data_IF_325575845768
#
_entry.id   IF_325575845768
#
_cell.length_a   1.000
_cell.length_b   1.000
_cell.length_c   1.000
_cell.angle_alpha   90.00
_cell.angle_beta   90.00
_cell.angle_gamma   90.00
#
_symmetry.space_group_name_H-M   'P 1'
#
loop_
_entity.id
_entity.type
_entity.pdbx_description
1 polymer ?
#
# COMPACT_ATOMS: atom_id res chain seq x y z
N UNK A 1 17.13 -15.10 -15.40
CA UNK A 1 17.36 -15.87 -14.21
C UNK A 1 18.07 -14.56 -13.52
N UNK A 2 17.92 -15.08 -12.43
CA UNK A 2 18.74 -13.93 -10.68
C UNK A 2 19.84 -14.73 -11.39
N UNK A 3 20.88 -14.12 -11.01
CA UNK A 3 22.38 -14.98 -10.69
C UNK A 3 22.55 -16.04 -9.18
N UNK A 4 22.60 -16.57 -9.58
CA UNK A 4 22.82 -17.49 -8.52
C UNK A 4 24.74 -16.77 -7.58
N UNK A 5 24.47 -17.17 -6.38
CA UNK A 5 25.67 -16.56 -5.46
C UNK A 5 27.12 -17.30 -6.14
N UNK A 6 27.10 -18.24 -6.42
CA UNK A 6 28.13 -18.21 -7.30
C UNK A 6 28.82 -17.75 -8.74
N UNK A 7 27.67 -17.02 -9.74
CA UNK A 7 27.87 -15.88 -10.81
C UNK A 7 28.08 -14.96 -10.02
N UNK A 8 27.71 -14.78 -9.10
CA UNK A 8 28.03 -13.25 -8.68
C UNK A 8 29.21 -12.74 -7.52
N UNK A 9 30.21 -14.19 -7.35
CA UNK A 9 31.36 -14.19 -6.45
C UNK A 9 32.15 -14.05 -7.97
N UNK A 10 32.14 -14.95 -9.06
CA UNK A 10 32.71 -14.47 -10.42
C UNK A 10 33.42 -13.16 -10.71
N UNK A 11 31.88 -12.53 -10.70
CA UNK A 11 32.30 -10.75 -10.80
C UNK A 11 32.60 -9.96 -9.60
N UNK A 12 32.83 -10.43 -8.26
CA UNK A 12 33.30 -9.59 -7.08
C UNK A 12 34.86 -9.71 -7.38
N UNK A 13 35.66 -8.27 -6.65
CA UNK A 13 36.69 -8.47 -6.26
C UNK A 13 37.93 -9.37 -6.12
N UNK A 14 36.80 -10.23 -5.34
CA UNK A 14 37.45 -11.65 -4.49
C UNK A 14 38.65 -11.13 -3.40
N UNK A 15 38.70 -10.16 -3.25
CA UNK A 15 39.61 -9.42 -1.69
C UNK A 15 39.63 -10.02 -0.63
N UNK A 16 38.12 -10.11 -0.04
CA UNK A 16 37.86 -10.82 1.29
C UNK A 16 38.19 -9.50 2.16
N UNK A 17 38.07 -8.46 2.08
CA UNK A 17 38.52 -7.30 2.94
C UNK A 17 37.52 -6.93 3.91
N UNK A 18 36.28 -7.52 3.86
CA UNK A 18 35.35 -7.18 5.06
C UNK A 18 34.79 -5.71 5.03
N UNK A 19 35.47 -4.77 3.92
CA UNK A 19 34.74 -3.68 3.88
C UNK A 19 33.60 -3.11 3.65
N UNK A 20 32.71 -4.31 3.16
CA UNK A 20 31.33 -4.49 2.92
C UNK A 20 30.77 -4.84 3.80
N UNK A 21 30.96 -4.98 5.12
CA UNK A 21 30.30 -5.77 6.23
C UNK A 21 30.21 -7.02 6.73
N UNK A 22 30.92 -7.85 5.25
CA UNK A 22 30.62 -9.00 5.19
C UNK A 22 31.77 -10.40 5.43
N UNK A 23 31.45 -11.28 6.33
CA UNK A 23 32.85 -11.82 6.28
C UNK A 23 33.75 -12.28 5.28
N UNK A 24 33.32 -12.77 3.99
CA UNK A 24 34.41 -12.90 2.57
C UNK A 24 33.04 -12.36 1.52
N UNK A 25 33.53 -12.35 0.39
CA UNK A 25 33.45 -12.09 -1.00
C UNK A 25 31.96 -12.82 -1.13
N UNK A 26 32.43 -13.86 -0.91
CA UNK A 26 31.45 -14.97 -1.49
C UNK A 26 30.01 -15.17 -0.32
N UNK A 27 30.53 -14.56 0.89
CA UNK A 27 29.28 -14.74 1.85
C UNK A 27 28.40 -12.92 1.55
N UNK A 28 29.01 -12.30 0.66
CA UNK A 28 28.30 -11.02 0.15
C UNK A 28 27.72 -10.78 -1.22
N UNK A 29 28.03 -12.60 -1.79
CA UNK A 29 27.49 -12.82 -3.20
C UNK A 29 26.37 -13.69 -2.83
N UNK A 30 26.40 -14.32 -1.76
CA UNK A 30 25.35 -15.05 -1.11
C UNK A 30 24.30 -14.47 -0.88
N UNK A 31 24.55 -12.98 0.09
CA UNK A 31 23.49 -12.14 0.33
C UNK A 31 22.84 -11.17 -0.72
N UNK A 32 23.78 -11.06 -1.80
CA UNK A 32 23.22 -10.33 -3.23
C UNK A 32 22.43 -10.98 -3.91
N UNK A 33 22.57 -12.33 -3.83
CA UNK A 33 21.78 -13.13 -4.62
C UNK A 33 20.33 -13.73 -3.97
N UNK A 34 20.13 -13.59 -2.48
CA UNK A 34 19.33 -13.50 -1.43
C UNK A 34 18.58 -12.09 -1.90
N UNK A 35 19.14 -10.96 -2.20
CA UNK A 35 18.30 -9.92 -1.78
C UNK A 35 18.30 -8.89 -1.05
N UNK A 36 19.09 -9.52 0.23
CA UNK A 36 19.95 -9.11 1.36
C UNK A 36 20.60 -8.16 1.93
N UNK A 37 21.70 -7.88 0.57
CA UNK A 37 22.26 -6.73 0.71
C UNK A 37 22.23 -6.01 -0.97
N UNK A 38 22.98 -4.89 -0.99
CA UNK A 38 22.73 -4.22 -2.17
C UNK A 38 24.52 -4.05 -2.46
N UNK A 39 24.95 -3.89 -3.82
CA UNK A 39 26.48 -3.90 -4.30
C UNK A 39 26.57 -2.44 -4.23
N UNK A 40 26.40 -1.50 -3.77
CA UNK A 40 26.96 -0.58 -3.30
C UNK A 40 27.39 -0.59 -2.02
N UNK A 41 27.36 -1.45 -1.31
CA UNK A 41 27.91 -2.06 -0.22
C UNK A 41 29.31 -2.43 -0.71
N UNK A 42 30.07 -2.70 -1.45
CA UNK A 42 31.53 -2.99 -1.78
C UNK A 42 32.16 -2.08 -2.94
N UNK A 43 33.13 -1.31 -2.22
CA UNK A 43 33.73 0.28 -2.65
C UNK A 43 34.79 -0.24 -3.56
N UNK A 44 34.97 -1.19 -3.85
CA UNK A 44 36.05 -1.85 -4.83
C UNK A 44 35.67 -2.45 -6.03
N UNK A 45 34.72 -2.72 -6.29
CA UNK A 45 33.72 -3.52 -7.53
C UNK A 45 33.72 -2.73 -8.73
N UNK A 46 34.96 -3.07 -9.64
CA UNK A 46 34.54 -2.92 -10.85
C UNK A 46 33.31 -2.48 -11.53
N UNK A 47 33.34 -1.24 -12.27
CA UNK A 47 32.60 -0.45 -13.29
C UNK A 47 31.42 -1.43 -13.95
N UNK A 48 32.71 -2.49 -14.41
CA UNK A 48 31.45 -3.55 -15.27
C UNK A 48 31.20 -4.47 -15.02
N UNK A 49 31.35 -4.58 -13.61
CA UNK A 49 30.59 -5.44 -12.91
C UNK A 49 29.11 -5.28 -12.23
N UNK A 50 29.41 -3.64 -11.88
CA UNK A 50 28.50 -2.98 -11.25
C UNK A 50 27.25 -3.00 -12.39
N UNK A 51 27.47 -2.66 -13.17
CA UNK A 51 26.79 -2.58 -14.70
C UNK A 51 26.11 -4.26 -14.84
N UNK A 52 27.23 -4.93 -14.67
CA UNK A 52 26.31 -6.59 -15.24
C UNK A 52 25.40 -7.04 -13.59
N UNK A 53 26.20 -6.38 -12.55
CA UNK A 53 25.05 -7.12 -11.66
C UNK A 53 24.30 -6.31 -11.08
N UNK A 54 24.24 -5.13 -11.23
CA UNK A 54 23.14 -4.18 -11.24
C UNK A 54 22.07 -4.84 -11.83
N UNK A 55 22.41 -4.84 -13.29
CA UNK A 55 21.32 -5.60 -14.51
C UNK A 55 20.26 -6.49 -13.66
N UNK A 56 21.17 -7.43 -13.46
CA UNK A 56 20.86 -9.27 -12.85
C UNK A 56 20.36 -8.33 -10.99
N UNK A 57 20.56 -7.97 -10.49
CA UNK A 57 19.90 -7.53 -9.37
C UNK A 57 19.04 -6.92 -9.00
N UNK A 58 18.35 -6.47 -10.26
CA UNK A 58 17.45 -5.13 -10.24
C UNK A 58 15.93 -6.06 -10.30
N UNK A 59 15.06 -5.22 -9.44
CA UNK A 59 14.07 -5.95 -9.31
C UNK A 59 12.95 -5.98 -10.66
N UNK A 60 12.20 -6.96 -10.72
CA UNK A 60 11.97 -7.89 -12.40
C UNK A 60 11.12 -6.54 -13.31
N UNK A 61 10.22 -5.73 -11.68
CA UNK A 61 8.92 -4.86 -12.20
C UNK A 61 10.37 -3.49 -11.79
N UNK A 62 10.96 -2.48 -12.22
CA UNK A 62 11.52 -1.10 -11.71
C UNK A 62 9.95 -0.53 -10.95
N UNK A 63 10.82 -0.17 -9.66
CA UNK A 63 10.38 0.91 -8.85
C UNK A 63 10.08 2.03 -9.48
N UNK A 64 8.87 2.76 -9.31
CA UNK A 64 8.59 4.39 -9.65
C UNK A 64 7.92 5.47 -8.58
N UNK A 65 8.11 6.19 -8.30
CA UNK A 65 7.86 6.97 -7.44
C UNK A 65 7.15 8.21 -7.96
N UNK A 66 5.94 8.77 -7.78
CA UNK A 66 5.17 10.06 -7.93
C UNK A 66 4.63 10.60 -7.35
N UNK A 67 4.92 11.87 -7.15
CA UNK A 67 4.62 13.35 -6.18
C UNK A 67 5.99 13.01 -5.72
N UNK A 68 5.84 14.09 -4.26
CA UNK A 68 7.07 14.41 -3.44
C UNK A 68 6.32 14.73 -1.80
N UNK A 69 7.04 14.98 -1.01
CA UNK A 69 6.90 14.84 0.19
C UNK A 69 5.82 13.37 0.73
N UNK A 70 4.96 13.64 1.63
CA UNK A 70 4.34 12.85 2.52
C UNK A 70 3.35 12.38 1.99
N UNK A 71 2.76 12.57 0.59
CA UNK A 71 2.05 12.65 -0.16
C UNK A 71 2.37 11.86 -1.43
N UNK A 72 3.72 11.85 -1.72
CA UNK A 72 4.48 10.91 -2.76
C UNK A 72 4.23 9.01 -2.43
N UNK A 73 3.77 9.01 -3.41
CA UNK A 73 3.72 7.31 -3.58
C UNK A 73 4.11 6.57 -4.37
N UNK A 74 4.86 5.29 -4.19
CA UNK A 74 5.73 4.19 -4.73
C UNK A 74 5.01 3.12 -5.58
N UNK A 75 5.10 2.68 -6.63
CA UNK A 75 4.72 1.73 -7.08
C UNK A 75 5.78 0.71 -7.90
N UNK A 76 5.56 -0.63 -8.69
CA UNK A 76 6.66 -1.41 -9.06
C UNK A 76 7.34 -2.21 -7.89
N UNK A 77 8.50 -2.46 -8.15
CA UNK A 77 9.29 -3.31 -7.04
C UNK A 77 9.00 -5.05 -7.11
N UNK A 78 7.67 -5.22 -7.41
CA UNK A 78 7.19 -6.53 -7.37
C UNK A 78 7.61 -7.67 -8.10
N UNK A 79 7.39 -8.60 -7.29
CA UNK A 79 8.48 -10.22 -7.20
C UNK A 79 7.78 -11.13 -7.43
N UNK A 80 6.38 -11.12 -7.04
CA UNK A 80 5.94 -12.58 -7.09
C UNK A 80 4.28 -12.29 -7.96
N UNK A 81 3.93 -13.66 -8.06
CA UNK A 81 2.45 -13.47 -9.36
C UNK A 81 0.91 -13.64 -7.84
N UNK A 82 1.57 -14.70 -6.89
CA UNK A 82 0.64 -14.56 -6.08
C UNK A 82 1.00 -14.47 -4.31
N UNK A 83 0.07 -13.35 -3.72
CA UNK A 83 0.81 -13.02 -2.62
C UNK A 83 1.38 -14.12 -1.22
N UNK A 84 0.48 -15.09 -1.34
CA UNK A 84 0.98 -16.17 -0.70
C UNK A 84 2.65 -16.48 -1.11
N UNK A 85 3.20 -16.42 -2.01
CA UNK A 85 4.56 -16.99 -2.58
C UNK A 85 5.41 -16.11 -1.58
N UNK A 86 4.89 -14.63 -0.98
CA UNK A 86 5.57 -13.93 -0.46
C UNK A 86 4.75 -12.62 0.10
N UNK A 87 4.38 -11.83 -0.85
CA UNK A 87 3.84 -10.43 -0.41
C UNK A 87 4.14 -9.93 -1.87
N UNK A 88 2.35 -8.78 -2.13
CA UNK A 88 2.68 -7.95 -2.68
C UNK A 88 3.45 -6.50 -2.11
N UNK A 89 4.16 -5.43 -2.64
CA UNK A 89 5.04 -5.06 -1.97
C UNK A 89 4.79 -3.49 -1.69
N UNK A 90 3.99 -2.73 -3.44
CA UNK A 90 3.66 -1.70 -3.26
C UNK A 90 2.47 -1.27 -3.33
N UNK A 91 1.10 -0.67 -2.73
CA UNK A 91 -0.30 -0.93 -3.15
C UNK A 91 -0.41 -0.17 -3.99
N UNK A 92 -1.43 -0.75 -4.98
CA UNK A 92 -1.99 0.71 -6.23
C UNK A 92 -2.31 1.27 -5.68
N UNK A 93 -1.58 2.43 -6.70
CA UNK A 93 -2.42 4.18 -6.59
C UNK A 93 -4.09 4.48 -7.12
N UNK A 94 -4.74 4.77 -6.43
CA UNK A 94 -5.92 5.08 -6.82
C UNK A 94 -5.82 6.74 -6.83
N UNK A 95 -6.15 6.61 -8.29
CA UNK A 95 -6.08 8.08 -9.19
C UNK A 95 -8.10 8.15 -9.50
N UNK A 96 -7.94 9.85 -9.07
CA UNK A 96 -9.08 10.10 -9.97
C UNK A 96 -9.44 11.01 -10.77
N UNK A 97 -10.25 11.01 -12.17
CA UNK A 97 -10.11 11.78 -12.92
C UNK A 97 -10.96 13.10 -13.17
N UNK A 98 -10.23 13.97 -13.46
CA UNK A 98 -10.73 15.26 -13.47
C UNK A 98 -10.52 15.59 -15.04
N UNK A 99 -11.77 16.18 -15.93
CA UNK A 99 -11.60 16.54 -17.06
C UNK A 99 -11.88 18.37 -17.18
N UNK A 100 -10.67 18.64 -18.35
CA UNK A 100 -10.09 19.81 -18.56
C UNK A 100 -11.57 20.79 -19.14
N UNK A 101 -12.44 19.81 -19.69
CA UNK A 101 -13.88 20.48 -19.99
C UNK A 101 -14.79 20.71 -19.13
N UNK A 102 -14.77 20.39 -17.77
CA UNK A 102 -15.43 21.00 -16.22
C UNK A 102 -15.47 22.13 -15.99
N UNK A 103 -15.98 22.31 -15.31
CA UNK A 103 -15.60 24.22 -14.88
C UNK A 103 -14.55 24.01 -13.94
N UNK A 104 -14.11 25.16 -13.29
CA UNK A 104 -13.40 25.46 -12.28
C UNK A 104 -13.52 24.73 -11.30
N UNK A 105 -14.89 25.49 -10.98
CA UNK A 105 -15.47 25.03 -9.57
C UNK A 105 -16.05 23.54 -9.20
N UNK A 106 -16.15 22.74 -10.58
CA UNK A 106 -16.63 21.28 -10.44
C UNK A 106 -15.01 20.46 -9.61
N UNK A 107 -13.69 20.99 -11.01
CA UNK A 107 -12.08 20.43 -10.48
C UNK A 107 -11.87 20.82 -9.01
N UNK A 108 -12.15 22.22 -8.36
CA UNK A 108 -11.98 22.34 -6.99
C UNK A 108 -12.73 21.10 -6.06
N UNK A 109 -14.00 20.93 -6.62
CA UNK A 109 -14.50 20.49 -5.57
C UNK A 109 -13.84 19.14 -5.30
N UNK A 110 -13.31 18.39 -6.58
CA UNK A 110 -13.28 16.77 -6.53
C UNK A 110 -12.03 16.89 -5.92
N UNK A 111 -10.71 18.14 -6.17
CA UNK A 111 -9.55 18.74 -5.39
C UNK A 111 -9.64 18.44 -3.80
N UNK A 112 -11.04 18.85 -3.18
CA UNK A 112 -11.46 18.81 -1.82
C UNK A 112 -11.95 17.38 -1.68
N UNK A 113 -12.68 16.67 -2.11
CA UNK A 113 -12.92 15.36 -2.27
C UNK A 113 -11.77 14.21 -1.65
N UNK A 114 -10.77 14.50 -2.56
CA UNK A 114 -9.64 13.66 -2.64
C UNK A 114 -8.46 14.37 -1.23
N UNK A 115 -8.76 15.25 -1.11
CA UNK A 115 -7.99 15.69 0.06
C UNK A 115 -8.53 15.64 1.41
N UNK A 116 -10.37 15.08 1.36
CA UNK A 116 -10.70 15.06 2.75
C UNK A 116 -10.99 13.60 2.38
N UNK A 117 -10.35 12.27 1.63
CA UNK A 117 -10.80 11.27 1.57
C UNK A 117 -10.16 10.05 2.20
N UNK A 118 -8.86 10.80 3.24
CA UNK A 118 -8.35 9.65 4.19
C UNK A 118 -8.94 9.41 5.17
N UNK A 119 -8.94 8.34 5.33
CA UNK A 119 -9.91 7.19 6.76
C UNK A 119 -8.33 6.51 6.82
N UNK A 120 -8.77 6.67 8.77
CA UNK A 120 -7.73 5.80 9.14
C UNK A 120 -8.29 4.26 9.24
N UNK A 121 -7.71 3.20 9.12
CA UNK A 121 -8.25 1.91 9.05
C UNK A 121 -7.01 1.16 9.61
N UNK A 122 -7.20 0.36 11.23
CA UNK A 122 -6.15 -0.39 11.41
C UNK A 122 -4.84 0.36 11.77
N UNK A 123 -4.83 1.65 11.80
CA UNK A 123 -3.21 2.57 12.30
C UNK A 123 -2.29 2.82 11.14
N UNK A 124 -3.51 2.78 9.93
CA UNK A 124 -3.06 3.28 8.56
C UNK A 124 -4.01 3.90 8.18
N UNK A 125 -3.61 5.12 7.49
CA UNK A 125 -3.93 6.31 6.64
C UNK A 125 -4.10 5.75 5.34
N UNK A 126 -5.59 5.45 4.88
CA UNK A 126 -6.43 5.07 4.00
C UNK A 126 -6.86 5.89 2.57
N UNK A 127 -5.86 6.46 1.20
CA UNK A 127 -6.50 7.60 0.58
C UNK A 127 -6.85 7.31 -0.81
N UNK A 128 -7.21 8.32 -1.19
CA UNK A 128 -7.03 8.73 -2.84
C UNK A 128 -5.87 8.88 -3.19
N UNK A 129 -4.93 8.88 -3.57
CA UNK A 129 -3.90 8.85 -3.96
C UNK A 129 -3.36 9.82 -4.98
N UNK A 130 -3.86 9.74 -6.22
CA UNK A 130 -3.70 10.94 -7.01
C UNK A 130 -4.99 11.66 -8.07
N UNK A 131 -4.72 12.38 -9.34
CA UNK A 131 -5.69 13.23 -9.51
C UNK A 131 -5.13 12.80 -10.99
N UNK A 132 -5.44 12.29 -12.08
CA UNK A 132 -5.46 12.43 -13.35
C UNK A 132 -6.03 13.86 -14.08
N UNK A 133 -5.63 14.40 -15.14
CA UNK A 133 -6.24 15.57 -15.23
C UNK A 133 -6.64 15.21 -16.90
N UNK A 134 -7.56 14.90 -17.65
CA UNK A 134 -7.25 14.83 -19.00
C UNK A 134 -8.03 15.58 -20.24
N UNK A 135 -6.89 15.73 -20.57
CA UNK A 135 -7.41 17.09 -21.79
C UNK A 135 -8.04 16.07 -23.02
N UNK A 136 -9.85 15.97 -22.56
CA UNK A 136 -10.82 15.90 -23.31
C UNK A 136 -11.08 17.06 -24.38
N UNK A 137 -10.83 18.21 -24.12
CA UNK A 137 -10.79 19.29 -25.15
C UNK A 137 -10.11 19.09 -26.36
N UNK A 138 -8.96 18.90 -26.37
CA UNK A 138 -7.57 18.76 -27.34
C UNK A 138 -6.91 19.80 -26.90
N UNK A 139 -7.08 21.35 -26.43
CA UNK A 139 -6.93 22.42 -26.17
C UNK A 139 -5.79 22.44 -24.84
N UNK A 140 -4.45 23.26 -25.29
CA UNK A 140 -3.52 23.16 -24.41
C UNK A 140 -3.57 24.41 -23.44
N UNK A 141 -4.79 25.17 -23.76
CA UNK A 141 -4.59 26.64 -22.80
C UNK A 141 -6.48 25.45 -21.60
N UNK A 142 -6.98 25.38 -22.23
CA UNK A 142 -7.81 24.30 -21.02
C UNK A 142 -7.08 23.62 -20.41
N UNK A 143 -5.90 22.71 -20.64
CA UNK A 143 -5.37 21.46 -19.98
C UNK A 143 -4.86 22.75 -18.91
N UNK A 144 -3.84 23.66 -19.13
CA UNK A 144 -3.41 24.36 -18.46
C UNK A 144 -3.85 25.33 -17.21
N UNK A 145 -5.44 25.52 -17.50
CA UNK A 145 -6.18 26.09 -16.75
C UNK A 145 -6.91 24.92 -15.41
N UNK A 146 -7.60 23.92 -16.26
CA UNK A 146 -7.09 22.64 -15.01
C UNK A 146 -6.24 22.05 -14.43
N UNK A 147 -4.93 22.39 -14.74
CA UNK A 147 -3.81 21.99 -14.50
C UNK A 147 -3.42 22.52 -13.16
N UNK A 148 -3.81 24.09 -13.38
CA UNK A 148 -3.36 25.54 -12.38
C UNK A 148 -4.73 25.30 -11.49
N UNK A 149 -6.00 25.05 -11.41
CA UNK A 149 -6.94 24.82 -10.60
C UNK A 149 -6.47 23.69 -9.24
N UNK A 150 -6.02 22.51 -10.34
CA UNK A 150 -5.43 21.02 -9.36
C UNK A 150 -4.45 22.03 -8.81
N UNK A 151 -3.42 22.35 -9.12
CA UNK A 151 -2.04 22.93 -8.58
C UNK A 151 -2.39 23.83 -7.06
N UNK A 152 -3.51 24.60 -7.44
CA UNK A 152 -3.83 25.47 -6.01
C UNK A 152 -4.85 24.74 -5.25
N UNK A 153 -5.43 23.60 -5.44
CA UNK A 153 -6.25 23.08 -4.62
C UNK A 153 -6.18 21.85 -3.77
N UNK A 154 -4.96 21.07 -4.58
CA UNK A 154 -4.51 20.19 -4.65
C UNK A 154 -2.68 19.69 -4.60
N UNK A 155 -2.27 20.83 -4.21
CA UNK A 155 -0.72 20.92 -4.21
C UNK A 155 -0.05 19.80 -3.63
N UNK A 156 -0.30 19.17 -2.62
CA UNK A 156 0.70 17.92 -2.32
C UNK A 156 0.21 16.84 -3.00
N UNK A 157 -0.70 16.84 -3.55
CA UNK A 157 -1.32 15.13 -4.27
C UNK A 157 -0.88 15.14 -5.79
N UNK A 158 0.14 13.98 -5.62
CA UNK A 158 0.42 13.30 -7.15
C UNK A 158 -0.94 13.61 -8.07
N UNK A 159 0.34 14.04 -9.21
CA UNK A 159 -0.79 14.05 -10.48
C UNK A 159 -0.21 13.30 -11.90
N UNK A 160 -1.30 12.96 -12.76
CA UNK A 160 -1.12 12.50 -13.85
C UNK A 160 -1.55 13.26 -14.97
N UNK A 161 -0.74 13.88 -15.98
CA UNK A 161 -1.43 14.53 -16.78
C UNK A 161 -1.92 13.42 -18.46
N UNK A 162 -2.98 13.32 -18.56
CA UNK A 162 -3.31 12.98 -19.43
C UNK A 162 -3.62 13.41 -21.38
N UNK A 163 -2.56 13.51 -22.03
CA UNK A 163 -2.88 13.96 -22.63
C UNK A 163 -2.13 13.38 -24.41
N UNK A 164 -2.08 13.41 -25.07
CA UNK A 164 -1.54 12.78 -26.60
C UNK A 164 -1.02 14.65 -27.16
N UNK A 165 -1.16 15.55 -26.27
CA UNK A 165 -0.29 16.83 -27.38
C UNK A 165 0.32 17.00 -26.64
N UNK A 166 1.81 17.34 -27.09
CA UNK A 166 3.46 17.27 -26.31
C UNK A 166 3.39 18.59 -25.84
N UNK A 167 2.81 19.71 -26.81
CA UNK A 167 2.93 21.16 -26.05
C UNK A 167 2.04 21.56 -24.90
N UNK A 168 0.81 20.86 -24.56
CA UNK A 168 -0.24 20.63 -23.93
C UNK A 168 0.65 20.20 -22.57
N UNK A 169 0.90 18.90 -22.60
CA UNK A 169 1.85 18.02 -21.83
C UNK A 169 2.81 18.81 -21.08
N UNK A 170 3.30 19.81 -22.06
CA UNK A 170 5.11 20.91 -21.91
C UNK A 170 4.13 22.16 -20.87
N UNK A 171 3.19 22.92 -21.16
CA UNK A 171 2.37 23.93 -20.34
C UNK A 171 2.45 23.40 -19.10
N UNK A 172 1.32 21.96 -18.89
CA UNK A 172 0.83 21.19 -17.76
C UNK A 172 1.73 21.12 -16.86
N UNK A 173 3.18 20.05 -17.26
CA UNK A 173 4.35 19.56 -16.34
C UNK A 173 4.87 20.88 -15.49
N UNK A 174 4.93 21.86 -16.56
CA UNK A 174 5.48 23.26 -15.63
C UNK A 174 5.29 23.22 -14.24
N UNK A 175 4.03 23.19 -14.17
CA UNK A 175 3.13 23.44 -13.01
C UNK A 175 3.38 22.50 -11.73
N UNK A 176 3.86 21.61 -11.91
CA UNK A 176 4.21 20.18 -11.04
C UNK A 176 5.40 19.90 -11.14
N UNK A 177 6.97 20.95 -11.61
CA UNK A 177 8.21 21.33 -11.30
C UNK A 177 8.58 20.33 -9.81
N UNK A 178 9.69 19.69 -9.65
CA UNK A 178 9.74 19.10 -8.37
C UNK A 178 9.13 18.03 -7.85
N UNK A 179 7.93 18.03 -8.34
CA UNK A 179 6.44 16.66 -7.93
C UNK A 179 6.64 15.33 -8.83
N UNK A 180 7.37 15.06 -9.60
CA UNK A 180 7.83 13.84 -10.44
C UNK A 180 6.31 13.36 -10.96
N UNK A 181 5.50 14.26 -11.44
CA UNK A 181 4.46 13.75 -12.50
C UNK A 181 4.38 12.85 -13.33
N UNK A 182 3.50 12.18 -13.48
CA UNK A 182 3.54 10.95 -14.88
C UNK A 182 2.53 11.89 -16.65
N UNK A 183 3.46 11.76 -17.39
CA UNK A 183 3.31 12.50 -18.41
C UNK A 183 2.51 11.26 -19.06
N UNK A 184 0.96 10.99 -19.32
CA UNK A 184 0.62 10.03 -19.65
C UNK A 184 -0.28 10.25 -21.33
N UNK A 185 -0.15 9.13 -22.03
CA UNK A 185 -0.62 9.50 -23.63
C UNK A 185 0.35 9.29 -24.45
N UNK A 186 1.67 8.74 -23.98
CA UNK A 186 2.84 9.18 -25.51
C UNK A 186 2.34 7.18 -25.83
N UNK A 187 2.56 7.51 -27.46
CA UNK A 187 1.62 6.17 -28.35
C UNK A 187 2.82 6.09 -29.33
N UNK A 188 2.90 5.22 -30.73
CA UNK A 188 3.45 5.17 -32.09
C UNK A 188 3.74 6.62 -32.79
N UNK A 189 2.60 7.31 -32.64
CA UNK A 189 2.33 8.51 -33.20
C UNK A 189 3.18 10.10 -32.59
N UNK A 190 3.50 10.00 -31.34
CA UNK A 190 3.87 11.07 -30.65
C UNK A 190 5.18 10.77 -29.50
N UNK A 191 5.42 9.52 -29.69
CA UNK A 191 6.51 9.30 -28.30
C UNK A 191 7.90 9.84 -28.49
N UNK A 192 8.40 10.57 -29.43
CA UNK A 192 9.76 11.52 -29.86
C UNK A 192 9.26 12.74 -28.60
N UNK A 193 8.19 13.24 -29.23
CA UNK A 193 8.66 14.46 -28.07
C UNK A 193 7.97 14.18 -27.23
N UNK A 194 6.93 13.12 -26.42
CA UNK A 194 6.82 13.03 -25.51
C UNK A 194 7.70 12.75 -24.67
N UNK A 195 8.43 11.65 -24.82
CA UNK A 195 9.77 11.34 -24.53
C UNK A 195 10.45 12.66 -24.06
N UNK A 196 10.83 13.87 -24.90
CA UNK A 196 11.40 15.13 -24.68
C UNK A 196 10.92 15.41 -23.45
N UNK A 197 9.86 15.62 -23.47
CA UNK A 197 8.58 16.34 -22.47
C UNK A 197 9.22 15.85 -21.08
N UNK A 198 8.97 14.45 -21.23
CA UNK A 198 9.36 13.94 -19.75
C UNK A 198 10.67 13.98 -18.93
N UNK A 199 11.71 13.49 -20.37
CA UNK A 199 13.45 14.31 -19.96
C UNK A 199 13.29 15.43 -18.91
N UNK A 200 12.84 16.67 -19.66
CA UNK A 200 13.60 17.64 -19.75
C UNK A 200 12.89 17.80 -18.15
N UNK A 201 11.34 17.90 -18.31
CA UNK A 201 10.69 18.19 -16.56
C UNK A 201 10.98 16.98 -15.26
N UNK A 202 12.01 16.07 -15.99
CA UNK A 202 12.00 14.86 -15.37
C UNK A 202 10.92 14.27 -14.66
N UNK A 203 10.20 13.82 -14.96
CA UNK A 203 8.60 12.90 -15.23
C UNK A 203 8.80 11.71 -15.48
N UNK A 204 7.71 10.77 -14.81
CA UNK A 204 7.58 9.53 -15.70
C UNK A 204 6.96 9.93 -17.38
N UNK A 205 7.08 8.85 -17.58
CA UNK A 205 6.20 8.79 -19.08
C UNK A 205 5.09 7.25 -19.31
N UNK A 206 4.11 7.57 -18.91
CA UNK A 206 3.03 6.67 -19.43
C UNK A 206 2.65 6.50 -21.08
N UNK A 207 3.00 5.20 -21.09
CA UNK A 207 3.25 4.88 -22.92
C UNK A 207 1.00 4.17 -22.78
N UNK A 208 0.45 4.49 -24.07
CA UNK A 208 -0.47 3.07 -24.42
C UNK A 208 -0.22 2.99 -25.71
N UNK A 209 -0.69 1.88 -25.90
CA UNK A 209 -0.25 0.69 -27.23
C UNK A 209 -1.98 0.41 -27.70
N UNK A 210 -1.84 -0.14 -28.25
CA UNK A 210 -3.25 -1.15 -28.88
C UNK A 210 -2.64 -2.66 -28.28
N UNK A 211 -2.03 -3.43 -28.23
CA UNK A 211 -1.39 -4.85 -27.68
C UNK A 211 -0.46 -4.74 -27.19
N UNK A 212 -0.13 -6.07 -26.86
CA UNK A 212 1.07 -6.42 -25.62
C UNK A 212 2.64 -5.99 -26.64
N UNK A 213 2.25 -6.55 -27.68
CA UNK A 213 3.71 -6.27 -28.66
C UNK A 213 4.25 -5.01 -29.48
N UNK A 214 3.16 -4.20 -29.80
CA UNK A 214 3.48 -2.67 -29.25
C UNK A 214 3.65 -1.98 -28.10
N UNK A 215 3.37 -2.46 -27.40
CA UNK A 215 3.76 -1.94 -25.91
C UNK A 215 5.08 -2.20 -25.57
N UNK A 216 5.66 -3.61 -25.82
CA UNK A 216 7.37 -4.13 -25.68
C UNK A 216 7.48 -3.21 -26.54
N UNK A 217 7.60 -3.06 -27.95
CA UNK A 217 8.40 -2.11 -28.93
C UNK A 217 8.57 -0.57 -28.27
N UNK A 218 7.76 -0.01 -27.83
CA UNK A 218 6.91 1.45 -27.26
C UNK A 218 7.91 1.48 -25.88
N UNK A 219 8.12 0.48 -25.09
CA UNK A 219 8.76 0.77 -24.01
C UNK A 219 10.36 0.47 -24.53
N UNK A 220 10.73 -0.39 -25.27
CA UNK A 220 11.85 -0.33 -25.52
C UNK A 220 12.22 1.59 -26.09
N UNK A 221 12.26 2.07 -27.20
CA UNK A 221 11.81 3.17 -27.50
C UNK A 221 11.82 3.66 -26.96
N UNK A 222 10.82 4.28 -25.83
CA UNK A 222 11.08 5.23 -25.01
C UNK A 222 12.62 4.90 -24.08
N UNK A 223 12.68 3.45 -23.52
CA UNK A 223 14.26 3.56 -23.04
C UNK A 223 15.56 4.04 -23.66
N UNK A 224 15.08 3.96 -25.29
CA UNK A 224 16.08 4.38 -26.15
C UNK A 224 16.84 5.90 -26.27
N UNK A 225 15.26 6.76 -25.97
CA UNK A 225 15.04 7.92 -25.70
C UNK A 225 15.63 8.65 -24.48
N UNK A 226 16.22 7.68 -23.71
CA UNK A 226 16.88 8.01 -22.32
C UNK A 226 15.67 8.33 -21.26
N UNK A 227 14.44 8.12 -21.34
CA UNK A 227 13.64 8.14 -20.21
C UNK A 227 13.28 6.60 -19.40
N UNK A 228 13.97 6.63 -18.31
CA UNK A 228 13.71 5.73 -17.55
C UNK A 228 12.65 5.04 -16.55
N UNK A 229 11.54 5.96 -16.04
CA UNK A 229 10.77 5.60 -15.50
C UNK A 229 9.19 6.08 -16.60
N UNK A 230 8.73 4.76 -16.56
CA UNK A 230 7.71 4.22 -17.87
C UNK A 230 6.74 4.08 -17.07
N UNK A 231 5.49 4.10 -17.19
CA UNK A 231 4.12 3.54 -16.51
C UNK A 231 3.27 2.93 -18.12
N UNK A 232 3.05 1.83 -18.47
CA UNK A 232 2.42 0.88 -19.39
C UNK A 232 0.79 0.98 -19.07
N UNK A 233 0.07 1.08 -20.02
CA UNK A 233 -1.08 0.84 -20.56
C UNK A 233 -1.14 0.39 -22.13
N UNK A 234 -2.11 -1.29 -21.56
CA UNK A 234 -2.14 -1.94 -22.80
C UNK A 234 -3.09 -1.88 -23.42
N UNK A 235 -3.61 -0.24 -23.48
CA UNK A 235 -4.92 -0.16 -23.77
C UNK A 235 -6.56 -1.15 -23.60
N UNK A 236 -6.54 -2.08 -22.62
CA UNK A 236 -7.04 -2.82 -21.99
C UNK A 236 -8.32 -2.31 -21.40
N UNK A 237 -9.80 -2.48 -21.85
CA UNK A 237 -10.84 -1.43 -21.09
C UNK A 237 -11.58 -2.63 -20.45
N UNK A 238 -12.01 -4.05 -20.78
CA UNK A 238 -12.91 -4.98 -20.48
C UNK A 238 -11.97 -5.70 -18.96
N UNK A 239 -12.91 -6.35 -18.42
CA UNK A 239 -12.49 -7.31 -17.27
C UNK A 239 -11.45 -8.32 -17.69
N UNK A 240 -11.76 -9.40 -18.78
CA UNK A 240 -11.40 -10.01 -19.66
C UNK A 240 -9.78 -9.84 -20.10
N UNK A 241 -10.31 -8.63 -20.97
CA UNK A 241 -8.66 -8.10 -20.93
C UNK A 241 -7.52 -7.61 -19.99
N UNK A 242 -8.20 -6.40 -18.87
CA UNK A 242 -7.50 -6.67 -17.90
C UNK A 242 -7.00 -7.71 -17.02
N UNK A 243 -7.34 -8.49 -17.01
CA UNK A 243 -7.10 -9.67 -16.33
C UNK A 243 -6.06 -10.08 -17.20
N UNK A 244 -6.10 -10.67 -18.58
CA UNK A 244 -5.26 -11.30 -19.48
C UNK A 244 -3.70 -10.62 -19.63
N UNK A 245 -3.92 -9.37 -19.91
CA UNK A 245 -2.67 -8.27 -20.25
C UNK A 245 -2.07 -8.53 -19.07
N UNK A 246 -2.70 -7.66 -18.41
CA UNK A 246 -1.97 -7.70 -16.42
C UNK A 246 -1.25 -8.83 -15.97
N UNK A 247 -1.58 -10.31 -16.31
CA UNK A 247 -1.33 -11.29 -15.41
C UNK A 247 -0.07 -11.64 -16.90
N UNK A 248 0.01 -10.97 -18.09
CA UNK A 248 0.76 -11.69 -19.18
C UNK A 248 2.19 -10.73 -18.95
N UNK A 249 2.16 -9.78 -18.79
CA UNK A 249 2.69 -8.64 -18.46
C UNK A 249 3.74 -9.10 -17.31
N UNK A 250 2.90 -9.10 -15.65
CA UNK A 250 3.56 -9.81 -14.57
C UNK A 250 3.89 -11.07 -14.11
N UNK A 251 3.71 -12.15 -15.62
CA UNK A 251 4.31 -13.40 -15.95
C UNK A 251 5.44 -12.97 -16.70
N UNK A 252 5.68 -12.45 -17.93
CA UNK A 252 6.55 -12.00 -18.39
C UNK A 252 7.58 -10.95 -17.84
N UNK A 253 7.54 -10.56 -17.21
CA UNK A 253 8.47 -9.57 -16.40
C UNK A 253 9.11 -10.34 -15.36
N UNK A 254 8.50 -11.11 -14.43
CA UNK A 254 8.48 -11.95 -13.46
C UNK A 254 9.45 -13.29 -13.62
N UNK A 255 8.31 -13.76 -14.32
CA UNK A 255 8.89 -15.57 -14.87
C UNK A 255 10.14 -15.69 -15.84
N UNK A 256 9.88 -14.78 -16.97
CA UNK A 256 11.35 -14.66 -17.82
C UNK A 256 12.12 -13.69 -18.22
N UNK A 257 11.83 -12.59 -17.00
CA UNK A 257 12.60 -11.51 -17.23
C UNK A 257 12.60 -10.84 -18.28
N UNK A 258 11.29 -10.27 -18.65
CA UNK A 258 11.42 -9.87 -19.91
C UNK A 258 11.20 -8.47 -19.72
N UNK A 259 12.54 -7.52 -20.46
CA UNK A 259 12.29 -6.10 -19.47
C UNK A 259 11.38 -5.42 -19.89
N UNK A 260 10.86 -5.25 -21.18
CA UNK A 260 9.88 -4.52 -21.83
C UNK A 260 8.62 -4.67 -20.98
N UNK A 261 8.88 -5.08 -20.31
CA UNK A 261 7.26 -5.56 -19.17
C UNK A 261 7.95 -5.13 -17.77
N UNK A 262 8.80 -4.63 -17.76
CA UNK A 262 9.37 -4.62 -16.38
C UNK A 262 9.32 -3.49 -15.28
N UNK A 263 7.77 -2.46 -15.81
CA UNK A 263 7.11 -1.58 -15.31
C UNK A 263 5.90 -1.33 -14.74
N UNK A 264 5.76 -0.47 -13.80
CA UNK A 264 4.29 -0.61 -13.29
C UNK A 264 2.84 -0.24 -14.43
N UNK A 265 2.00 -0.79 -14.10
CA UNK A 265 0.88 -0.96 -15.45
C UNK A 265 -0.39 0.48 -14.99
N UNK A 266 -0.89 1.50 -15.87
CA UNK A 266 -2.15 1.73 -14.80
C UNK A 266 -3.14 1.16 -16.28
N UNK A 267 -4.69 1.12 -15.72
CA UNK A 267 -5.52 0.58 -16.06
C UNK A 267 -6.45 2.32 -15.60
N UNK A 268 -7.59 2.12 -16.91
CA UNK A 268 -8.85 3.15 -16.72
C UNK A 268 -9.75 2.48 -16.91
N UNK A 269 -10.60 2.49 -15.32
CA UNK A 269 -11.80 1.76 -15.20
C UNK A 269 -12.87 2.54 -15.38
N UNK A 270 -13.11 3.44 -15.77
CA UNK A 270 -13.81 4.72 -15.27
C UNK A 270 -15.51 4.12 -16.06
N UNK A 271 -16.62 4.03 -15.95
CA UNK A 271 -17.74 3.60 -15.59
C UNK A 271 -18.90 4.27 -15.56
N UNK A 272 -20.36 4.98 -16.27
CA UNK A 272 -21.56 5.23 -15.83
C UNK A 272 -21.81 4.68 -14.57
N UNK A 273 -22.37 3.50 -14.62
CA UNK A 273 -22.05 2.49 -13.62
C UNK A 273 -21.45 2.74 -12.55
N UNK A 274 -21.62 3.43 -11.46
CA UNK A 274 -20.16 3.19 -10.23
C UNK A 274 -20.42 1.73 -9.81
N UNK A 275 -20.90 1.24 -9.50
CA UNK A 275 -21.14 -0.51 -9.11
C UNK A 275 -20.09 -1.16 -10.23
N UNK A 276 -20.77 -1.12 -11.21
CA UNK A 276 -19.43 -1.74 -12.30
C UNK A 276 -18.15 -1.00 -12.42
N UNK A 277 -17.69 0.34 -12.35
CA UNK A 277 -16.84 0.78 -12.23
C UNK A 277 -15.80 0.38 -10.66
N UNK A 278 -16.56 -0.32 -9.73
CA UNK A 278 -16.01 -0.67 -8.53
C UNK A 278 -15.22 -1.84 -8.56
N UNK A 279 -16.09 -2.94 -9.18
CA UNK A 279 -16.39 -4.22 -9.60
C UNK A 279 -14.79 -4.47 -10.46
N UNK A 280 -14.64 -3.54 -11.65
CA UNK A 280 -13.78 -3.69 -12.27
C UNK A 280 -12.33 -2.95 -11.85
N UNK A 281 -12.05 -2.15 -10.56
CA UNK A 281 -11.46 -1.70 -9.78
C UNK A 281 -11.03 -2.68 -9.08
N UNK A 282 -12.09 -3.60 -8.54
CA UNK A 282 -11.34 -4.34 -7.28
C UNK A 282 -10.79 -5.69 -8.29
N UNK A 283 -10.88 -6.12 -9.46
CA UNK A 283 -10.35 -6.57 -10.37
C UNK A 283 -8.69 -6.11 -10.78
N UNK A 284 -8.33 -5.03 -10.95
CA UNK A 284 -7.34 -4.27 -10.92
C UNK A 284 -6.40 -4.58 -10.18
N UNK A 285 -7.12 -3.98 -8.43
CA UNK A 285 -6.24 -4.38 -7.29
C UNK A 285 -5.80 -5.58 -7.13
N UNK A 286 -6.52 -6.60 -7.33
CA UNK A 286 -6.02 -8.43 -7.55
C UNK A 286 -5.08 -8.55 -8.76
N UNK A 287 -5.16 -8.07 -9.71
CA UNK A 287 -4.78 -8.52 -11.10
C UNK A 287 -3.64 -7.08 -11.23
N UNK A 288 -2.77 -6.98 -10.74
CA UNK A 288 -1.56 -6.14 -11.04
C UNK A 288 -1.31 -5.22 -11.25
N UNK A 289 -2.59 -4.20 -11.21
CA UNK A 289 -2.30 -2.74 -11.90
C UNK A 289 -1.81 -2.20 -10.35
N UNK A 290 -0.57 -0.86 -10.97
CA UNK A 290 -0.11 -0.16 -10.08
C UNK A 290 -0.49 1.31 -9.74
N UNK A 291 -1.56 1.53 -10.99
CA UNK A 291 -2.62 2.39 -11.19
C UNK A 291 -3.44 2.05 -11.48
N UNK A 292 -4.72 2.38 -10.92
CA UNK A 292 -6.03 2.28 -11.12
C UNK A 292 -7.23 3.98 -10.92
N UNK A 293 -7.79 4.26 -12.25
CA UNK A 293 -8.18 5.50 -12.17
C UNK A 293 -9.73 5.16 -12.62
N UNK A 294 -9.80 6.24 -11.47
CA UNK A 294 -11.57 6.04 -11.07
C UNK A 294 -12.06 7.25 -11.62
N UNK A 295 -13.65 7.52 -11.54
CA UNK A 295 -14.49 8.85 -12.07
C UNK A 295 -14.74 8.97 -10.81
N UNK A 296 -14.73 8.89 -9.75
CA UNK A 296 -14.65 9.34 -8.88
C UNK A 296 -14.70 8.98 -7.65
N UNK A 297 -15.30 9.66 -6.07
CA UNK A 297 -14.39 9.41 -4.81
C UNK A 297 -15.44 9.40 -3.69
N UNK A 298 -16.89 8.95 -4.39
CA UNK A 298 -17.66 8.76 -3.48
C UNK A 298 -16.85 7.64 -2.24
N UNK A 299 -18.00 7.74 -0.73
CA UNK A 299 -17.42 7.64 0.53
C UNK A 299 -17.60 5.69 0.63
N UNK A 300 -18.72 5.45 -0.18
CA UNK A 300 -19.03 3.82 -0.02
C UNK A 300 -17.83 3.27 -0.72
N UNK A 301 -17.39 3.85 -2.48
CA UNK A 301 -16.89 3.22 -3.42
C UNK A 301 -15.00 2.81 -2.82
N UNK A 302 -15.04 4.30 -2.03
CA UNK A 302 -13.57 4.18 -1.41
C UNK A 302 -13.34 3.30 -0.03
N UNK A 303 -14.12 3.25 0.76
CA UNK A 303 -14.12 2.58 1.69
C UNK A 303 -14.07 1.06 1.24
N UNK A 304 -14.81 0.48 0.39
CA UNK A 304 -14.48 -0.83 -0.23
C UNK A 304 -13.44 -1.08 -0.91
N UNK A 305 -12.94 -0.10 -1.46
CA UNK A 305 -11.53 -0.15 -2.43
C UNK A 305 -10.34 -0.31 -1.64
N UNK A 306 -10.29 0.82 -1.05
CA UNK A 306 -9.31 1.00 0.34
C UNK A 306 -8.78 -0.53 1.01
N UNK A 307 -10.52 -0.66 1.63
CA UNK A 307 -10.00 -2.45 2.49
C UNK A 307 -9.69 -3.23 1.63
N UNK A 308 -9.87 -3.50 0.25
CA UNK A 308 -9.51 -4.48 -0.87
C UNK A 308 -8.21 -4.59 -0.99
N UNK A 309 -7.80 -3.11 -1.38
CA UNK A 309 -6.63 -2.95 -1.73
C UNK A 309 -5.31 -2.98 -0.48
N UNK A 310 -5.54 -2.51 0.99
CA UNK A 310 -5.20 -2.71 2.31
C UNK A 310 -5.17 -4.51 2.51
N UNK A 311 -6.26 -5.15 2.48
CA UNK A 311 -5.89 -6.51 2.20
C UNK A 311 -5.07 -7.48 1.81
N UNK A 312 -5.25 -7.04 0.31
CA UNK A 312 -4.64 -7.66 -0.71
C UNK A 312 -3.08 -7.63 -0.61
N UNK A 313 -2.74 -6.64 -0.43
CA UNK A 313 -1.28 -5.95 0.34
C UNK A 313 -0.89 -6.23 1.63
N UNK A 314 -1.37 -6.48 2.40
CA UNK A 314 -0.71 -7.16 3.93
C UNK A 314 -0.11 -8.59 3.83
N UNK A 315 1.24 -8.40 4.48
CA UNK A 315 1.89 -8.97 4.45
C UNK A 315 1.53 -10.60 4.80
N UNK A 316 1.62 -11.48 4.31
CA UNK A 316 0.63 -12.42 4.94
C UNK A 316 1.55 -13.56 5.60
N UNK A 317 2.89 -13.01 5.88
CA UNK A 317 4.27 -14.11 6.54
C UNK A 317 3.89 -12.77 8.05
N UNK A 318 3.32 -12.08 8.25
CA UNK A 318 3.98 -11.26 9.67
C UNK A 318 2.20 -10.36 9.99
N UNK A 319 1.61 -11.60 10.53
CA UNK A 319 0.00 -11.00 11.60
C UNK A 319 0.27 -9.30 11.58
N UNK A 320 -0.42 -8.46 11.64
CA UNK A 320 -0.44 -6.70 11.91
C UNK A 320 -0.98 -6.99 13.44
N UNK A 321 0.13 -6.48 14.48
CA UNK A 321 0.00 -6.76 16.21
C UNK A 321 -0.08 -5.06 16.41
N UNK A 322 -0.37 -5.28 17.36
CA UNK A 322 -0.69 -3.94 18.25
C UNK A 322 0.40 -4.33 19.86
N UNK A 323 0.75 -3.11 20.42
CA UNK A 323 1.73 -3.58 21.32
C UNK A 323 0.88 -4.08 22.85
N UNK A 324 1.56 -4.48 22.94
CA UNK A 324 0.97 -5.40 24.21
C UNK A 324 1.09 -3.90 25.67
N UNK A 325 0.31 -4.10 25.86
CA UNK A 325 0.23 -2.49 27.13
C UNK A 325 -1.51 -2.68 27.60
N UNK A 326 -1.81 -1.45 28.19
CA UNK A 326 -3.26 -1.21 28.41
C UNK A 326 -3.44 0.09 27.71
N UNK A 327 -4.63 -0.13 27.14
CA UNK A 327 -5.22 0.86 26.26
C UNK A 327 -6.13 1.82 27.06
N UNK A 328 -6.11 3.01 27.16
CA UNK A 328 -7.11 4.06 27.40
C UNK A 328 -7.60 4.45 26.65
N UNK A 329 -9.06 3.85 26.61
CA UNK A 329 -10.58 4.44 25.72
C UNK A 329 -11.17 5.66 25.91
N UNK A 330 -11.01 7.19 25.42
CA UNK A 330 -11.85 8.25 26.25
C UNK A 330 -10.65 8.09 27.73
N UNK A 331 -11.72 9.11 28.39
CA UNK A 331 -10.98 9.82 29.60
C UNK A 331 -11.48 8.57 30.43
N UNK A 332 -10.36 7.59 30.80
CA UNK A 332 -11.23 6.93 31.52
C UNK A 332 -11.03 7.10 33.29
N UNK A 333 -11.54 6.49 34.30
CA UNK A 333 -11.38 6.80 35.61
C UNK A 333 -11.16 5.80 36.84
N UNK A 334 -10.68 5.51 37.59
CA UNK A 334 -10.54 5.02 38.63
C UNK A 334 -11.57 3.30 38.66
N UNK A 335 -13.11 3.97 38.22
CA UNK A 335 -14.06 2.68 38.12
C UNK A 335 -14.06 2.05 36.87
N UNK A 336 -13.81 3.52 35.74
CA UNK A 336 -13.83 2.91 34.51
C UNK A 336 -13.63 1.10 34.05
N UNK A 337 -14.39 0.46 33.58
CA UNK A 337 -14.26 -0.94 33.51
C UNK A 337 -12.73 -1.30 32.88
N UNK A 338 -12.16 -2.39 33.22
CA UNK A 338 -11.39 -3.05 32.15
C UNK A 338 -11.51 -4.48 31.19
N UNK A 339 -11.03 -4.56 30.45
CA UNK A 339 -11.27 -5.23 29.00
C UNK A 339 -10.05 -6.04 29.09
N UNK A 340 -9.92 -7.72 29.01
CA UNK A 340 -8.78 -7.83 27.81
C UNK A 340 -9.24 -8.40 26.86
N UNK A 341 -7.99 -8.68 25.76
CA UNK A 341 -8.00 -9.14 24.37
C UNK A 341 -6.86 -9.24 24.01
N UNK A 342 -6.52 -9.90 22.76
CA UNK A 342 -5.17 -10.39 22.26
C UNK A 342 -4.84 -9.13 21.30
N UNK A 343 -3.39 -9.35 21.03
CA UNK A 343 -3.17 -8.33 20.18
C UNK A 343 -2.89 -8.44 18.70
N UNK A 344 -4.00 -9.30 18.25
CA UNK A 344 -4.01 -9.13 16.81
C UNK A 344 -5.13 -7.85 16.32
N UNK A 345 -4.18 -7.12 15.72
CA UNK A 345 -4.41 -5.91 15.43
C UNK A 345 -6.05 -5.45 14.80
N UNK A 346 -6.60 -6.91 14.07
CA UNK A 346 -8.20 -6.36 13.38
C UNK A 346 -9.15 -7.02 14.59
N UNK A 347 -8.68 -8.07 15.79
CA UNK A 347 -8.99 -7.94 17.21
C UNK A 347 -9.13 -7.01 17.86
N UNK A 348 -7.94 -5.71 18.21
CA UNK A 348 -8.03 -4.89 18.97
C UNK A 348 -8.83 -4.02 18.32
N UNK A 349 -8.46 -3.64 16.84
CA UNK A 349 -9.48 -2.07 16.37
C UNK A 349 -11.18 -2.74 16.62
N UNK A 350 -11.60 -3.93 16.33
CA UNK A 350 -12.77 -4.18 16.35
C UNK A 350 -13.18 -3.77 18.18
N UNK A 351 -12.64 -4.25 18.92
CA UNK A 351 -12.63 -3.80 20.30
C UNK A 351 -12.80 -2.86 20.72
N UNK A 352 -11.32 -1.97 20.44
CA UNK A 352 -11.71 -0.64 20.77
C UNK A 352 -12.61 0.16 20.19
N UNK A 353 -13.10 0.29 18.70
CA UNK A 353 -14.20 1.02 18.32
C UNK A 353 -15.37 0.60 18.46
N UNK A 354 -15.64 -0.60 19.16
CA UNK A 354 -17.01 -0.98 20.00
C UNK A 354 -17.08 -0.42 21.22
N UNK A 355 -15.90 -0.48 21.90
CA UNK A 355 -15.39 0.71 22.95
C UNK A 355 -16.13 1.76 22.99
N UNK A 356 -15.11 2.62 22.04
CA UNK A 356 -15.80 4.43 21.70
C UNK A 356 -16.70 4.04 21.31
N UNK A 357 -17.56 3.39 20.40
CA UNK A 357 -19.16 3.66 19.96
C UNK A 357 -20.08 3.11 20.91
N UNK A 358 -19.35 2.96 22.70
CA UNK A 358 -20.54 2.94 23.63
C UNK A 358 -20.26 3.80 24.00
N UNK A 359 -19.67 4.83 23.48
CA UNK A 359 -19.15 5.92 24.35
C UNK A 359 -18.94 6.08 26.22
N UNK A 360 -18.85 5.03 26.96
CA UNK A 360 -18.26 4.41 28.05
C UNK A 360 -16.92 4.32 28.25
N UNK A 361 -16.13 5.88 28.74
CA UNK A 361 -14.15 5.41 28.99
C UNK A 361 -14.42 4.41 29.65
N UNK A 362 -13.09 3.31 29.19
CA UNK A 362 -12.76 2.12 29.22
C UNK A 362 -11.42 1.52 29.18
N UNK A 363 -10.75 1.10 30.18
CA UNK A 363 -9.23 0.24 29.94
C UNK A 363 -9.78 -0.96 28.84
N UNK A 364 -8.63 -1.15 27.85
CA UNK A 364 -8.42 -2.41 26.97
C UNK A 364 -7.17 -3.05 27.65
N UNK A 365 -6.55 -4.18 27.92
CA UNK A 365 -5.60 -4.85 28.01
C UNK A 365 -4.95 -5.77 27.15
N UNK A 366 -4.19 -5.13 26.03
CA UNK A 366 -4.01 -6.24 24.93
C UNK A 366 -3.04 -6.82 25.13
N UNK A 367 -3.36 -8.32 25.24
CA UNK A 367 -2.27 -9.32 25.80
C UNK A 367 -1.91 -9.70 24.12
N UNK A 368 0.21 -9.89 24.17
CA UNK A 368 0.97 -10.26 23.32
C UNK A 368 0.41 -12.06 23.18
N UNK A 369 -0.27 -12.55 21.83
CA UNK A 369 -1.00 -13.19 21.32
C UNK A 369 -0.15 -13.88 19.98
N UNK A 370 1.17 -13.17 19.71
CA UNK A 370 1.89 -13.44 18.49
C UNK A 370 1.37 -12.85 17.23
N UNK A 371 0.25 -12.25 17.54
CA UNK A 371 -0.84 -11.77 16.63
C UNK A 371 -2.00 -12.36 16.30
N UNK A 372 -1.96 -13.42 16.94
CA UNK A 372 -3.25 -14.46 16.58
C UNK A 372 -4.64 -13.86 17.51
N UNK A 373 -5.86 -14.14 16.73
CA UNK A 373 -7.23 -13.84 17.32
C UNK A 373 -7.61 -14.24 18.77
N UNK A 374 -8.35 -14.12 19.44
CA UNK A 374 -8.63 -14.55 20.37
C UNK A 374 -8.98 -16.08 20.10
N UNK A 375 -9.57 -16.63 19.65
CA UNK A 375 -10.02 -18.26 19.40
C UNK A 375 -8.46 -19.01 19.14
N UNK A 376 -7.85 -18.55 18.04
CA UNK A 376 -6.61 -18.83 17.62
C UNK A 376 -5.78 -18.83 18.51
N UNK A 377 -5.48 -18.11 19.43
CA UNK A 377 -4.11 -17.76 20.26
C UNK A 377 -4.98 -18.77 21.86
N UNK A 378 -6.46 -19.24 22.30
CA UNK A 378 -6.55 -19.57 22.89
C UNK A 378 -6.45 -21.55 22.57
N UNK A 379 -6.68 -21.89 21.34
CA UNK A 379 -6.40 -23.48 20.62
C UNK A 379 -4.70 -23.28 20.77
N UNK A 380 -4.50 -22.40 20.18
CA UNK A 380 -2.80 -22.33 20.42
C UNK A 380 -1.80 -22.58 21.73
N UNK A 381 -2.61 -21.99 22.61
CA UNK A 381 -2.39 -21.82 24.22
C UNK A 381 -1.22 -20.56 24.39
N UNK A 382 -1.43 -19.79 23.52
CA UNK A 382 -1.17 -18.60 23.93
C UNK A 382 -1.93 -17.18 24.40
N UNK A 383 -3.36 -17.78 24.56
CA UNK A 383 -4.09 -16.70 25.58
C UNK A 383 -5.07 -18.22 26.53
N UNK A 384 -3.93 -18.15 27.55
CA UNK A 384 -4.30 -19.05 29.23
C UNK A 384 -4.11 -18.28 30.05
N UNK A 385 -4.96 -18.50 30.93
CA UNK A 385 -5.42 -18.55 32.31
C UNK A 385 -3.81 -17.69 32.83
N UNK A 386 -2.83 -18.44 32.94
CA UNK A 386 -1.50 -17.90 33.26
C UNK A 386 -1.03 -16.99 32.69
N UNK A 387 -1.31 -17.03 31.43
CA UNK A 387 -0.61 -15.50 31.06
C UNK A 387 -1.43 -14.04 31.52
N UNK A 388 -2.95 -14.33 31.00
CA UNK A 388 -3.59 -13.42 31.41
C UNK A 388 -3.49 -12.58 32.22
N UNK A 389 -3.33 -13.51 33.50
CA UNK A 389 -3.07 -13.40 35.24
C UNK A 389 -1.46 -12.32 35.41
N UNK A 390 -0.47 -13.16 34.83
CA UNK A 390 1.00 -12.55 34.20
C UNK A 390 0.50 -11.26 34.21
N UNK A 391 0.16 -10.89 32.87
CA UNK A 391 -0.19 -9.72 32.19
C UNK A 391 -0.40 -8.65 32.66
N UNK A 392 -1.74 -8.77 33.49
CA UNK A 392 -2.47 -8.23 34.50
C UNK A 392 -1.66 -7.33 35.87
N UNK A 393 -1.02 -8.53 36.13
CA UNK A 393 0.01 -8.60 37.78
C UNK A 393 1.49 -7.56 37.02
N UNK A 394 2.16 -8.06 35.76
CA UNK A 394 3.14 -6.91 35.64
C UNK A 394 2.61 -5.53 34.85
N UNK A 395 1.46 -5.55 34.38
CA UNK A 395 1.08 -4.30 33.96
C UNK A 395 1.03 -3.34 35.29
N UNK A 396 0.88 -3.82 36.51
CA UNK A 396 0.37 -2.53 37.70
C UNK A 396 -1.06 -2.27 37.43
N UNK A 397 -1.50 -2.42 37.03
CA UNK A 397 -2.82 -1.74 36.82
C UNK A 397 -3.82 -1.90 37.79
N UNK A 398 -3.93 -2.63 38.83
CA UNK A 398 -4.45 -3.04 40.53
C UNK A 398 -4.28 -1.37 40.84
N UNK A 399 -3.17 -0.96 40.42
CA UNK A 399 -3.16 0.69 41.59
C UNK A 399 -3.95 1.44 40.75
N UNK A 400 -4.27 1.40 39.80
CA UNK A 400 -5.31 2.05 39.14
C UNK A 400 -6.69 2.16 38.86
N UNK A 401 -6.95 0.76 38.88
CA UNK A 401 -8.66 0.76 39.49
C UNK A 401 -9.44 0.35 40.27
N UNK A 402 -10.13 1.30 40.84
CA UNK A 402 -11.17 1.67 42.45
C UNK A 402 -11.95 -0.26 42.27
N UNK A 403 -11.90 -1.02 41.03
CA UNK A 403 -13.07 -1.92 41.16
C UNK A 403 -12.19 -2.93 40.88
N UNK A 404 -11.35 -4.03 41.03
CA UNK A 404 -10.60 -5.39 40.74
C UNK A 404 -11.85 -6.39 40.14
N UNK A 405 -11.95 -5.72 38.82
CA UNK A 405 -12.98 -6.43 37.48
C UNK A 405 -12.18 -6.61 36.36
N UNK A 406 -12.07 -7.73 35.93
CA UNK A 406 -11.44 -8.03 34.43
C UNK A 406 -12.93 -8.67 33.88
N UNK A 407 -13.10 -8.22 32.75
CA UNK A 407 -13.97 -8.37 31.33
C UNK A 407 -13.27 -8.83 30.55
N UNK A 408 -13.42 -10.03 30.11
CA UNK A 408 -13.16 -11.49 29.82
C UNK A 408 -13.86 -11.38 28.28
N UNK A 409 -13.42 -11.90 26.57
CA UNK A 409 -14.39 -12.16 25.94
C UNK A 409 -15.25 -13.69 25.85
N UNK A 410 -16.35 -13.09 25.29
CA UNK A 410 -17.32 -14.36 25.61
C UNK A 410 -17.15 -15.94 25.17
N UNK A 411 -15.87 -16.14 24.03
CA UNK A 411 -15.95 -17.22 23.46
C UNK A 411 -14.57 -18.09 24.35
N UNK A 412 -14.19 -17.58 25.34
CA UNK A 412 -13.19 -17.81 26.50
C UNK A 412 -13.82 -17.93 27.82
N UNK A 413 -15.25 -17.98 27.61
CA UNK A 413 -16.04 -18.19 29.00
C UNK A 413 -15.11 -19.06 29.85
N UNK A 414 -14.78 -20.14 29.30
CA UNK A 414 -14.21 -21.30 30.01
C UNK A 414 -12.49 -20.98 31.23
N UNK A 415 -12.05 -19.82 30.77
CA UNK A 415 -10.99 -19.45 31.62
C UNK A 415 -11.47 -18.86 32.64
N UNK A 416 -12.76 -18.37 32.87
CA UNK A 416 -12.93 -17.39 34.23
C UNK A 416 -13.26 -17.57 35.38
N UNK A 417 -12.94 -19.36 35.77
CA UNK A 417 -12.81 -19.82 36.92
C UNK A 417 -10.95 -19.53 37.06
N UNK A 418 -10.45 -20.67 36.08
CA UNK A 418 -8.97 -20.64 36.24
C UNK A 418 -8.12 -19.46 36.14
N UNK A 419 -8.96 -18.22 35.83
CA UNK A 419 -8.15 -16.68 35.35
C UNK A 419 -8.44 -15.84 37.20
N UNK A 420 -9.77 -16.86 38.01
CA UNK A 420 -10.30 -16.33 38.81
C UNK A 420 -9.46 -16.34 40.03
N UNK A 421 -8.97 -17.62 40.27
CA UNK A 421 -7.91 -18.71 40.39
C UNK A 421 -6.69 -17.94 41.14
N UNK A 422 -6.10 -17.64 39.52
CA UNK A 422 -4.85 -16.94 39.63
C UNK A 422 -4.69 -15.46 39.58
N UNK A 423 -5.78 -14.88 39.85
CA UNK A 423 -5.99 -13.49 40.27
C UNK A 423 -6.48 -13.26 41.17
N UNK A 424 -6.02 -13.66 42.73
CA UNK A 424 -6.76 -13.55 43.99
C UNK A 424 -7.43 -12.27 43.78
N UNK A 425 -8.62 -11.66 44.29
CA UNK A 425 -9.08 -10.77 44.72
C UNK A 425 -10.11 -10.03 43.57
N UNK A 426 -9.98 -10.64 42.30
CA UNK A 426 -10.17 -10.20 40.99
C UNK A 426 -11.48 -10.56 40.91
N UNK A 427 -12.62 -10.12 40.60
CA UNK A 427 -13.75 -10.64 40.00
C UNK A 427 -13.64 -10.55 38.45
N UNK A 428 -13.51 -11.94 37.69
CA UNK A 428 -13.82 -12.14 35.90
C UNK A 428 -15.05 -11.83 35.91
N UNK A 429 -15.49 -11.04 34.64
CA UNK A 429 -17.00 -11.04 34.05
C UNK A 429 -16.78 -11.55 32.65
N UNK A 430 -17.46 -12.64 32.12
CA UNK A 430 -17.69 -12.90 30.89
C UNK A 430 -18.33 -11.98 30.43
N UNK A 431 -17.91 -11.27 29.35
CA UNK A 431 -18.59 -10.20 28.21
C UNK A 431 -18.83 -10.87 27.20
N UNK A 432 -19.06 -10.39 26.24
CA UNK A 432 -20.26 -10.80 24.92
C UNK A 432 -19.29 -11.89 23.92
N UNK A 433 -19.87 -12.78 23.76
CA UNK A 433 -19.06 -13.33 22.01
C UNK A 433 -18.31 -12.59 21.64
N UNK A 434 -19.46 -11.54 20.98
CA UNK A 434 -18.97 -10.60 19.57
C UNK A 434 -18.80 -9.39 20.04
N UNK A 435 -18.05 -8.43 19.48
CA UNK A 435 -17.57 -7.50 20.02
C UNK A 435 -18.93 -6.04 19.74
N UNK A 436 -19.86 -6.06 18.79
CA UNK A 436 -20.57 -5.44 18.12
C UNK A 436 -21.93 -5.41 19.25
N UNK A 437 -21.50 -6.35 20.65
CA UNK A 437 -22.56 -6.37 21.67
C UNK A 437 -21.67 -5.32 22.79
N UNK A 438 -20.93 -5.22 22.90
CA UNK A 438 -19.77 -4.24 23.54
C UNK A 438 -20.69 -3.10 23.86
N UNK A 439 -21.60 -1.85 22.97
CA UNK A 439 -21.89 -1.34 23.53
C UNK A 439 -23.48 -1.53 24.49
N UNK A 440 -23.98 -2.41 23.98
CA UNK A 440 -25.47 -2.61 24.85
C UNK A 440 -24.58 -3.07 26.34
N UNK A 441 -23.54 -4.34 26.24
CA UNK A 441 -23.05 -4.73 27.32
C UNK A 441 -22.83 -3.77 28.56
N UNK A 442 -22.20 -2.78 28.00
CA UNK A 442 -21.59 -1.54 28.73
C UNK A 442 -22.59 -0.72 29.28
N UNK A 443 -23.26 -0.08 28.84
CA UNK A 443 -24.45 0.13 28.86
C UNK A 443 -26.11 -0.10 29.54
N UNK A 444 -25.88 -1.43 29.83
CA UNK A 444 -26.23 -2.01 30.86
C UNK A 444 -26.07 -1.56 32.23
N UNK A 445 -24.57 -1.47 32.10
CA UNK A 445 -23.90 -1.64 33.49
C UNK A 445 -23.67 -0.36 33.95
N UNK A 446 -23.73 0.77 33.24
CA UNK A 446 -23.36 2.16 33.78
C UNK A 446 -24.77 2.84 34.15
#
# INVERSE_FOLDING_TARGET
>A
MALSGVEIFKLLPKTNCKKCGHPTCLAFAMKLAQRQATLDLCPDVSEEAKKILGEASAPPIRPITIGAGDKAVKMGEETVLFRHDKKFVNPCVFAVEVKDTSTEGDIAAVCEQVMKSEIDRVGQKLRIDAIVISNVSGDASKLEAAAKTVAAKAAPVPVIINTTNPQAAEAAVKLFAGKKPVIYGANSSNIEAMAAVAKDSKASLGIIAADLDELAGLTEKVKALGVEDIVMDSGAKTAKEIIANNTLIRRAAIKKNFKPFGYPVINFVQRDDSMLEALLATVCVAKYSSIVVLSSVEKWKNLALFTLRQNIYTDPQVPMQVEQKIYSLGDVKPESPLFITTNFSLTYFIVSGEIENSKVPSRLAVMDSEGLSVLTAWAAGKFTATKIAQFINDSGIEKEVANKELIIPGYVAILSGSIEEKLPGWKITVGPREANAIPTFLKSRA
#
